data_IF_090437461193
#
_entry.id   IF_090437461193
#
_cell.length_a   1.000
_cell.length_b   1.000
_cell.length_c   1.000
_cell.angle_alpha   90.00
_cell.angle_beta   90.00
_cell.angle_gamma   90.00
#
_symmetry.space_group_name_H-M   'P 1'
#
loop_
_entity.id
_entity.type
_entity.pdbx_description
1 polymer ?
#
# COMPACT_ATOMS: atom_id res chain seq x y z
N UNK A 1 66.36 -17.49 -4.67
CA UNK A 1 64.99 -17.33 -5.47
C UNK A 1 64.39 -18.35 -5.79
N UNK A 2 63.61 -18.82 -5.23
CA UNK A 2 62.63 -19.70 -5.21
C UNK A 2 61.59 -19.73 -3.90
N UNK A 3 61.53 -18.72 -3.12
CA UNK A 3 60.09 -18.35 -2.02
C UNK A 3 59.48 -16.99 -3.02
N UNK A 4 59.97 -16.61 -3.58
CA UNK A 4 58.69 -15.31 -4.19
C UNK A 4 57.83 -15.76 -5.16
N UNK A 5 57.80 -16.77 -5.65
CA UNK A 5 56.96 -17.84 -7.13
C UNK A 5 55.73 -18.28 -6.72
N UNK A 6 55.95 -18.67 -5.06
CA UNK A 6 54.88 -19.68 -4.95
C UNK A 6 54.19 -18.59 -4.05
N UNK A 7 54.05 -17.35 -4.11
CA UNK A 7 53.15 -16.21 -3.25
C UNK A 7 52.18 -15.90 -4.81
N UNK A 8 52.56 -15.89 -5.59
CA UNK A 8 52.41 -14.80 -6.42
C UNK A 8 51.29 -16.09 -7.64
N UNK A 9 51.19 -16.99 -7.16
CA UNK A 9 50.24 -18.16 -8.22
C UNK A 9 48.73 -18.33 -6.97
N UNK A 10 48.93 -17.90 -5.89
CA UNK A 10 47.66 -18.12 -5.25
C UNK A 10 47.20 -16.55 -4.69
N UNK A 11 47.24 -15.86 -5.90
CA UNK A 11 46.43 -14.54 -5.53
C UNK A 11 45.84 -14.25 -6.77
N UNK A 12 46.14 -15.19 -7.91
CA UNK A 12 45.38 -15.52 -9.85
C UNK A 12 44.00 -16.20 -9.30
N UNK A 13 43.75 -17.21 -8.41
CA UNK A 13 42.62 -18.04 -8.06
C UNK A 13 41.68 -17.18 -7.42
N UNK A 14 41.86 -15.80 -6.77
CA UNK A 14 40.19 -15.12 -6.33
C UNK A 14 40.00 -14.40 -7.22
N UNK A 15 40.45 -14.09 -8.50
CA UNK A 15 39.36 -13.18 -9.34
C UNK A 15 38.71 -13.85 -10.45
N UNK A 16 37.81 -14.90 -10.28
CA UNK A 16 37.09 -15.86 -10.98
C UNK A 16 35.81 -16.11 -9.93
N UNK A 17 35.58 -15.54 -9.09
CA UNK A 17 34.18 -15.41 -8.28
C UNK A 17 33.00 -14.04 -9.33
N UNK A 18 32.55 -15.46 -10.23
CA UNK A 18 31.60 -14.99 -11.53
C UNK A 18 30.73 -14.31 -10.52
N UNK A 19 30.20 -13.03 -11.12
CA UNK A 19 29.60 -11.59 -11.09
C UNK A 19 28.23 -12.76 -11.64
N UNK A 20 27.92 -13.52 -10.48
CA UNK A 20 26.03 -13.96 -11.10
C UNK A 20 25.81 -12.88 -10.21
N UNK A 21 25.34 -11.90 -11.19
CA UNK A 21 24.02 -10.98 -10.80
C UNK A 21 22.85 -12.17 -11.05
N UNK A 22 22.60 -12.41 -9.68
CA UNK A 22 20.99 -13.45 -9.24
C UNK A 22 19.76 -11.75 -9.18
N UNK A 23 19.41 -12.42 -10.93
CA UNK A 23 18.21 -11.48 -11.23
C UNK A 23 16.98 -12.00 -9.83
N UNK A 24 16.97 -11.02 -9.43
CA UNK A 24 16.03 -11.00 -8.30
C UNK A 24 14.60 -11.47 -8.84
N UNK A 25 14.20 -12.79 -8.68
CA UNK A 25 12.63 -13.77 -8.90
C UNK A 25 11.78 -12.89 -9.38
N UNK A 26 11.18 -12.11 -10.45
CA UNK A 26 10.05 -11.56 -10.62
C UNK A 26 9.07 -12.43 -9.70
N UNK A 27 8.73 -11.37 -8.47
CA UNK A 27 7.71 -12.39 -8.10
C UNK A 27 6.61 -12.73 -8.87
N UNK A 28 6.07 -13.84 -9.27
CA UNK A 28 5.28 -14.34 -10.01
C UNK A 28 3.97 -13.78 -9.45
N UNK A 29 3.59 -13.08 -10.53
CA UNK A 29 2.15 -12.44 -10.27
C UNK A 29 1.12 -13.20 -9.91
N UNK A 30 1.14 -14.29 -9.00
CA UNK A 30 0.89 -15.68 -8.72
C UNK A 30 -0.03 -15.12 -7.28
N UNK A 31 -1.58 -14.84 -8.11
CA UNK A 31 -2.60 -14.85 -6.78
C UNK A 31 -2.44 -14.05 -5.67
N UNK A 32 -3.09 -13.19 -5.09
CA UNK A 32 -3.74 -12.26 -4.47
C UNK A 32 -3.07 -12.95 -2.88
N UNK A 33 -2.44 -13.14 -1.99
CA UNK A 33 -2.94 -13.70 -0.15
C UNK A 33 -3.87 -13.29 -0.05
N UNK A 34 -4.32 -14.12 0.45
CA UNK A 34 -5.76 -13.61 0.78
C UNK A 34 -5.55 -14.14 2.27
N UNK A 35 -5.52 -12.98 2.65
CA UNK A 35 -5.10 -12.68 4.20
C UNK A 35 -5.84 -13.77 5.05
N UNK A 36 -6.04 -14.05 6.08
CA UNK A 36 -6.97 -14.62 7.30
C UNK A 36 -6.49 -14.23 8.43
N UNK A 37 -7.63 -14.27 9.51
CA UNK A 37 -7.34 -14.19 10.71
C UNK A 37 -6.25 -15.31 11.42
N UNK A 38 -6.09 -15.31 11.86
CA UNK A 38 -5.46 -16.51 13.30
C UNK A 38 -5.79 -16.24 14.43
N UNK A 39 -6.50 -17.71 15.30
CA UNK A 39 -6.74 -18.01 16.16
C UNK A 39 -6.27 -16.78 17.33
N UNK A 40 -5.06 -16.56 17.41
CA UNK A 40 -3.75 -16.03 18.50
C UNK A 40 -4.64 -14.49 17.90
N UNK A 41 -4.70 -13.69 17.17
CA UNK A 41 -4.76 -12.49 16.50
C UNK A 41 -6.03 -12.40 16.68
N UNK A 42 -6.97 -12.96 16.73
CA UNK A 42 -8.63 -12.46 17.62
C UNK A 42 -8.70 -12.63 18.64
N UNK A 43 -7.74 -13.78 19.51
CA UNK A 43 -7.57 -13.43 21.34
C UNK A 43 -6.79 -12.36 21.29
N UNK A 44 -5.62 -12.19 20.72
CA UNK A 44 -4.75 -10.26 21.07
C UNK A 44 -5.76 -9.64 20.97
N UNK A 45 -7.14 -9.55 19.56
CA UNK A 45 -7.57 -8.39 19.30
C UNK A 45 -8.76 -8.27 21.02
N UNK A 46 -9.39 -8.72 21.12
CA UNK A 46 -10.47 -9.16 22.66
C UNK A 46 -9.34 -8.32 23.58
N UNK A 47 -8.01 -9.28 24.08
CA UNK A 47 -7.46 -8.87 25.45
C UNK A 47 -6.99 -7.04 24.88
N UNK A 48 -6.35 -6.79 23.74
CA UNK A 48 -6.32 -5.20 23.49
C UNK A 48 -7.66 -4.16 24.22
N UNK A 49 -9.19 -4.82 22.87
CA UNK A 49 -10.19 -4.22 23.51
C UNK A 49 -10.88 -4.33 25.03
N UNK A 50 -10.42 -5.06 25.40
CA UNK A 50 -10.78 -5.14 26.91
C UNK A 50 -9.73 -4.76 28.09
N UNK A 51 -8.51 -4.23 27.62
CA UNK A 51 -7.56 -3.25 28.54
C UNK A 51 -7.99 -1.98 28.34
N UNK A 52 -7.65 -1.58 26.86
CA UNK A 52 -8.39 -0.40 26.64
C UNK A 52 -9.45 0.01 27.31
N UNK A 53 -10.64 -0.59 27.20
CA UNK A 53 -12.02 -0.69 27.92
C UNK A 53 -11.97 -0.25 29.19
N UNK A 54 -11.30 -1.18 30.04
CA UNK A 54 -10.86 -0.92 31.37
C UNK A 54 -10.00 -0.05 32.06
N UNK A 55 -8.81 0.03 31.29
CA UNK A 55 -7.47 0.89 31.90
C UNK A 55 -7.15 2.25 31.30
N UNK A 56 -7.51 2.31 30.35
CA UNK A 56 -7.59 3.74 29.16
C UNK A 56 -8.28 4.87 30.89
N UNK A 57 -6.91 5.66 30.69
CA UNK A 57 -7.22 7.15 31.74
C UNK A 57 -8.79 7.73 30.91
N UNK A 58 -8.97 7.99 29.55
CA UNK A 58 -10.23 8.84 29.65
C UNK A 58 -11.30 7.35 29.53
N UNK A 59 -12.03 7.05 30.07
CA UNK A 59 -13.40 5.96 29.48
C UNK A 59 -13.94 6.71 28.26
N UNK A 60 -13.59 5.40 27.56
CA UNK A 60 -14.19 5.67 26.03
C UNK A 60 -15.37 4.37 25.91
N UNK A 61 -16.39 4.53 25.96
CA UNK A 61 -17.88 3.11 25.57
C UNK A 61 -16.64 2.57 24.25
N UNK A 62 -16.88 1.48 23.71
CA UNK A 62 -16.82 0.57 22.88
C UNK A 62 -18.02 0.10 22.63
N UNK A 63 -18.72 1.10 21.75
CA UNK A 63 -19.90 1.12 21.21
C UNK A 63 -19.96 1.52 19.46
N UNK A 64 -21.34 1.43 18.92
CA UNK A 64 -21.31 1.51 17.53
C UNK A 64 -20.74 3.11 17.09
N UNK A 65 -21.31 4.40 17.62
CA UNK A 65 -20.18 5.50 17.62
C UNK A 65 -18.68 5.37 17.62
N UNK A 66 -17.95 4.11 18.91
CA UNK A 66 -16.52 4.14 18.57
C UNK A 66 -16.34 2.79 17.29
N UNK A 67 -17.18 2.36 16.84
CA UNK A 67 -16.97 1.19 16.02
C UNK A 67 -16.97 2.26 14.47
N UNK A 68 -18.07 2.72 14.73
CA UNK A 68 -17.69 4.25 13.32
C UNK A 68 -16.45 4.68 13.48
N UNK A 69 -15.93 5.24 14.50
CA UNK A 69 -14.51 5.84 14.66
C UNK A 69 -13.15 5.27 14.21
N UNK A 70 -13.24 3.40 14.72
CA UNK A 70 -12.36 2.69 14.03
C UNK A 70 -12.38 2.50 12.44
N UNK A 71 -13.68 2.09 12.12
CA UNK A 71 -14.14 1.78 10.32
C UNK A 71 -13.11 2.71 10.33
N UNK A 72 -13.93 4.67 10.37
CA UNK A 72 -12.95 5.20 9.17
C UNK A 72 -12.02 5.52 9.59
N UNK A 73 -11.23 5.54 11.09
CA UNK A 73 -10.04 5.26 11.35
C UNK A 73 -8.80 4.51 10.77
N UNK A 74 -9.33 3.14 10.54
CA UNK A 74 -8.64 2.00 9.90
C UNK A 74 -8.43 2.25 8.22
N UNK A 75 -9.77 2.77 7.67
CA UNK A 75 -9.79 3.55 5.89
C UNK A 75 -8.46 4.74 5.71
N UNK A 76 -8.63 5.47 6.76
CA UNK A 76 -7.42 6.76 6.70
C UNK A 76 -6.06 6.05 7.17
N UNK A 77 -6.05 4.66 7.77
CA UNK A 77 -4.54 4.71 8.29
C UNK A 77 -4.11 3.33 6.73
N UNK A 78 -5.17 3.40 5.29
CA UNK A 78 -4.83 2.40 4.62
C UNK A 78 -4.69 3.04 3.13
N UNK A 79 -5.54 4.30 3.45
CA UNK A 79 -5.52 5.30 2.37
C UNK A 79 -6.36 6.63 2.48
N UNK A 80 -5.58 7.59 3.66
CA UNK A 80 -5.87 8.98 4.03
C UNK A 80 -5.79 9.51 3.13
N UNK A 81 -5.05 9.74 2.04
CA UNK A 81 -5.03 10.47 0.73
C UNK A 81 -6.43 10.21 0.01
N UNK A 82 -6.97 9.18 0.07
CA UNK A 82 -7.82 8.83 -0.87
C UNK A 82 -7.70 8.63 -1.81
N UNK A 83 -6.62 7.99 -2.63
CA UNK A 83 -6.02 7.64 -3.95
C UNK A 83 -6.38 5.60 -4.66
N UNK A 84 -6.88 5.06 -3.40
CA UNK A 84 -7.15 3.20 -3.93
C UNK A 84 -8.15 3.34 -3.80
N UNK A 85 -8.94 3.74 -2.67
CA UNK A 85 -10.57 3.14 -2.64
C UNK A 85 -11.43 3.85 -3.63
N UNK A 86 -12.23 3.21 -4.21
CA UNK A 86 -13.70 4.26 -4.33
C UNK A 86 -14.90 4.28 -3.61
N UNK A 87 -15.41 4.90 -3.68
CA UNK A 87 -16.73 4.99 -3.10
C UNK A 87 -17.45 4.02 -2.85
N UNK A 88 -17.90 3.30 -3.95
CA UNK A 88 -18.27 2.09 -4.03
C UNK A 88 -17.44 0.88 -3.35
N UNK A 89 -16.58 0.77 -3.16
CA UNK A 89 -15.65 -0.27 -2.20
C UNK A 89 -16.24 0.11 -0.66
N UNK A 90 -15.97 1.43 -0.67
CA UNK A 90 -16.26 2.01 1.00
C UNK A 90 -17.82 1.35 0.79
N UNK A 91 -18.57 1.72 0.10
CA UNK A 91 -19.95 1.27 0.48
C UNK A 91 -21.20 -0.10 0.37
N UNK A 92 -19.92 -1.04 0.22
CA UNK A 92 -19.64 -2.42 0.19
C UNK A 92 -19.68 -3.12 1.55
N UNK A 93 -18.78 -1.91 2.65
CA UNK A 93 -18.41 -2.57 4.00
C UNK A 93 -19.21 -1.47 4.44
N UNK A 94 -20.66 -0.37 4.49
CA UNK A 94 -21.35 0.09 5.02
C UNK A 94 -22.28 -0.85 6.16
N UNK A 95 -22.34 -1.87 6.14
CA UNK A 95 -22.83 -2.98 6.91
C UNK A 95 -22.37 -3.23 8.27
N UNK A 96 -20.90 -3.27 8.01
CA UNK A 96 -20.11 -3.66 8.89
C UNK A 96 -19.55 -2.62 10.22
N UNK A 97 -19.98 -1.13 9.12
CA UNK A 97 -19.35 0.23 9.86
C UNK A 97 -19.39 0.44 11.23
N UNK A 98 -20.78 -0.34 12.33
CA UNK A 98 -21.47 0.09 13.50
C UNK A 98 -21.68 -1.12 14.21
N UNK A 99 -20.26 -2.07 13.75
CA UNK A 99 -20.12 -3.70 14.27
C UNK A 99 -18.63 -4.21 14.78
N UNK A 100 -17.67 -2.75 14.34
CA UNK A 100 -16.65 -3.46 14.60
C UNK A 100 -15.96 -4.30 15.73
N UNK A 101 -16.61 -3.27 16.98
CA UNK A 101 -16.97 -3.48 18.37
C UNK A 101 -17.54 -4.75 18.83
N UNK A 102 -18.59 -4.81 18.21
CA UNK A 102 -19.29 -5.95 18.45
C UNK A 102 -18.18 -7.86 18.25
N UNK A 103 -17.96 -7.57 16.79
CA UNK A 103 -17.25 -8.36 16.06
C UNK A 103 -16.04 -8.76 17.13
N UNK A 104 -15.18 -8.22 17.08
CA UNK A 104 -13.75 -8.29 18.19
C UNK A 104 -14.24 -9.43 19.18
N UNK A 105 -15.52 -9.21 19.94
CA UNK A 105 -15.66 -10.05 21.41
C UNK A 105 -15.99 -11.17 20.83
N UNK A 106 -16.73 -11.39 19.50
CA UNK A 106 -17.20 -12.84 18.87
C UNK A 106 -16.25 -13.28 17.93
N UNK A 107 -14.70 -12.87 18.18
CA UNK A 107 -13.75 -13.37 17.51
C UNK A 107 -13.65 -13.26 16.18
N UNK A 108 -14.65 -12.41 15.50
CA UNK A 108 -14.59 -12.11 13.95
C UNK A 108 -14.42 -11.03 13.99
N UNK A 109 -12.62 -11.02 12.81
CA UNK A 109 -12.03 -9.73 12.36
C UNK A 109 -12.14 -10.00 10.81
N UNK A 110 -13.27 -10.63 9.96
CA UNK A 110 -13.05 -10.91 8.68
C UNK A 110 -13.38 -9.60 7.99
N UNK A 111 -14.10 -8.66 8.30
CA UNK A 111 -14.39 -7.47 7.68
C UNK A 111 -13.12 -6.02 7.87
N UNK A 112 -11.97 -6.15 8.74
CA UNK A 112 -11.01 -5.69 8.96
C UNK A 112 -9.34 -6.59 7.33
N UNK A 113 -9.94 -7.94 8.07
CA UNK A 113 -9.16 -8.31 6.79
C UNK A 113 -9.60 -8.01 5.49
N UNK A 114 -10.78 -8.37 4.95
CA UNK A 114 -11.38 -8.24 3.49
C UNK A 114 -11.00 -6.94 3.25
N UNK A 115 -11.40 -5.47 3.95
CA UNK A 115 -10.62 -4.31 3.81
C UNK A 115 -9.31 -4.40 3.19
N UNK A 116 -8.56 -4.78 4.03
CA UNK A 116 -7.17 -5.01 3.49
C UNK A 116 -6.63 -5.69 2.46
N UNK A 117 -7.31 -6.81 1.92
CA UNK A 117 -7.45 -7.31 0.99
C UNK A 117 -7.72 -6.86 -0.13
N UNK A 118 -9.02 -6.31 -0.01
CA UNK A 118 -9.36 -5.12 -0.93
C UNK A 118 -8.54 -4.03 -1.14
N UNK A 119 -7.76 -3.32 -0.33
CA UNK A 119 -6.94 -2.81 -0.02
C UNK A 119 -4.94 -3.39 -1.35
N UNK A 120 -5.13 -3.93 -0.57
CA UNK A 120 -3.68 -4.67 -1.86
C UNK A 120 -4.23 -4.83 -3.36
N UNK A 121 -5.41 -5.20 -3.37
CA UNK A 121 -5.32 -5.48 -4.80
C UNK A 121 -5.62 -4.13 -5.44
N UNK A 122 -6.33 -3.27 -4.44
CA UNK A 122 -6.43 -1.74 -5.67
C UNK A 122 -4.82 -1.55 -5.52
N UNK A 123 -4.57 -1.07 -4.45
CA UNK A 123 -2.78 -0.91 -4.73
C UNK A 123 -1.90 -1.68 -5.83
N UNK A 124 -1.90 -2.95 -6.20
CA UNK A 124 -1.72 -3.99 -7.30
C UNK A 124 -2.32 -2.83 -8.65
N UNK A 125 -3.56 -2.71 -8.80
CA UNK A 125 -4.22 -2.43 -9.66
C UNK A 125 -3.68 -0.83 -10.08
N UNK A 126 -3.66 -0.48 -8.97
CA UNK A 126 -3.01 1.02 -9.28
C UNK A 126 -1.22 1.46 -9.91
N UNK A 127 -0.93 0.40 -9.45
CA UNK A 127 0.93 0.11 -9.97
C UNK A 127 0.96 0.01 -11.01
N UNK A 128 -0.16 -1.37 -11.63
CA UNK A 128 -0.01 -1.74 -13.10
C UNK A 128 -0.33 -0.47 -14.03
N UNK A 129 -1.65 -0.39 -14.02
CA UNK A 129 -2.24 1.21 -14.14
C UNK A 129 -0.92 2.36 -14.63
N UNK A 130 -0.20 2.86 -13.36
CA UNK A 130 1.02 3.57 -13.67
C UNK A 130 2.15 3.36 -14.42
N UNK A 131 2.45 2.11 -14.49
CA UNK A 131 3.27 1.18 -15.39
C UNK A 131 2.58 1.77 -16.99
N UNK A 132 1.61 0.86 -17.01
CA UNK A 132 0.77 1.35 -18.52
C UNK A 132 0.94 2.86 -18.86
N UNK A 133 0.75 3.55 -17.94
CA UNK A 133 0.92 5.34 -18.01
C UNK A 133 2.66 5.38 -18.67
N UNK A 134 3.29 5.13 -18.12
CA UNK A 134 4.79 5.50 -18.15
C UNK A 134 5.13 5.06 -19.28
N UNK A 135 4.67 4.25 -20.14
CA UNK A 135 4.89 3.83 -21.81
C UNK A 135 4.40 4.71 -22.50
N UNK A 136 3.55 5.94 -21.83
CA UNK A 136 3.46 6.92 -22.98
C UNK A 136 3.96 8.10 -22.33
N UNK A 137 4.08 8.95 -23.66
CA UNK A 137 4.02 10.27 -23.33
C UNK A 137 3.01 11.45 -22.67
N UNK A 138 3.84 12.07 -21.52
CA UNK A 138 2.58 12.95 -20.84
C UNK A 138 2.87 14.22 -22.19
N UNK A 139 1.38 14.88 -22.18
CA UNK A 139 1.55 16.09 -22.87
C UNK A 139 0.95 16.99 -21.81
N UNK A 140 2.06 18.48 -21.40
CA UNK A 140 2.38 18.96 -20.55
C UNK A 140 1.61 20.87 -21.42
N UNK A 141 1.15 20.57 -22.46
CA UNK A 141 0.57 21.75 -23.06
C UNK A 141 -0.90 21.97 -22.34
N UNK A 142 -1.79 20.97 -22.23
CA UNK A 142 -3.04 21.16 -21.13
C UNK A 142 -2.35 21.86 -20.08
N UNK A 143 -3.83 22.86 -19.67
CA UNK A 143 -3.70 23.24 -18.71
C UNK A 143 -5.00 22.45 -17.49
N UNK A 144 -3.88 21.92 -16.59
CA UNK A 144 -4.93 20.89 -15.59
C UNK A 144 -3.89 21.24 -14.42
N UNK A 145 -4.34 20.65 -13.23
CA UNK A 145 -3.88 20.78 -11.46
C UNK A 145 -3.96 19.61 -11.13
N UNK A 146 -3.45 19.67 -9.99
CA UNK A 146 -3.12 18.25 -9.24
C UNK A 146 -3.45 18.66 -8.17
N UNK A 147 -4.15 18.18 -7.00
CA UNK A 147 -4.25 18.62 -5.65
C UNK A 147 -3.22 17.63 -5.04
N UNK A 148 -2.70 18.27 -4.34
CA UNK A 148 -1.50 17.56 -3.21
C UNK A 148 -1.86 17.11 -2.15
N UNK A 149 -2.28 17.80 -1.61
CA UNK A 149 -2.84 17.32 -0.39
C UNK A 149 -4.54 16.76 -0.40
N UNK A 150 -4.87 15.65 -0.30
CA UNK A 150 -6.31 14.82 -0.61
C UNK A 150 -6.82 14.29 1.00
N UNK A 151 -6.10 14.86 2.36
CA UNK A 151 -6.51 13.82 3.60
C UNK A 151 -8.23 14.05 3.21
N UNK A 152 -8.90 15.33 2.26
CA UNK A 152 -10.15 15.92 3.34
C UNK A 152 -11.01 16.23 1.55
N UNK A 153 -10.16 15.22 0.83
CA UNK A 153 -10.95 15.40 -0.69
C UNK A 153 -11.88 13.86 -0.44
N UNK A 154 -13.49 13.77 -0.83
CA UNK A 154 -14.02 12.68 -1.54
C UNK A 154 -13.38 11.36 -2.42
N UNK A 155 -13.94 10.09 -1.87
CA UNK A 155 -13.61 8.73 -2.29
C UNK A 155 -13.70 9.03 -4.13
N UNK A 156 -12.95 8.83 -4.67
CA UNK A 156 -12.98 8.59 -6.39
C UNK A 156 -14.67 8.13 -6.30
N UNK A 157 -15.85 8.10 -7.37
CA UNK A 157 -16.69 7.83 -7.47
C UNK A 157 -17.20 6.33 -8.18
N UNK A 158 -15.84 6.27 -8.88
CA UNK A 158 -15.86 4.74 -9.45
C UNK A 158 -14.19 4.57 -10.19
N UNK A 159 -13.58 3.73 -10.55
CA UNK A 159 -12.31 3.52 -11.59
C UNK A 159 -12.42 4.32 -12.39
N UNK A 160 -12.99 5.37 -13.12
CA UNK A 160 -12.94 5.95 -14.29
C UNK A 160 -11.94 7.58 -13.27
N UNK A 161 -13.00 7.81 -12.61
CA UNK A 161 -12.64 8.97 -11.42
C UNK A 161 -11.20 8.82 -11.21
N UNK A 162 -10.96 7.42 -10.15
CA UNK A 162 -9.50 7.14 -9.73
C UNK A 162 -7.81 6.92 -11.06
N UNK A 163 -9.03 6.50 -12.32
CA UNK A 163 -7.90 6.51 -12.83
C UNK A 163 -7.20 7.74 -13.79
N UNK A 164 -7.91 9.07 -13.53
CA UNK A 164 -7.83 9.89 -14.08
C UNK A 164 -6.94 10.90 -12.72
N UNK A 165 -7.29 10.66 -11.68
CA UNK A 165 -6.60 11.13 -10.55
C UNK A 165 -5.17 10.57 -10.55
N UNK A 166 -4.86 9.21 -11.00
CA UNK A 166 -3.89 8.56 -11.07
C UNK A 166 -2.85 9.42 -12.22
N UNK A 167 -3.43 9.17 -13.12
CA UNK A 167 -3.01 9.90 -14.39
C UNK A 167 -2.60 11.29 -14.09
N UNK A 168 -3.42 12.24 -13.34
CA UNK A 168 -2.92 13.29 -12.74
C UNK A 168 -1.46 13.15 -11.88
N UNK A 169 -1.27 12.48 -10.97
CA UNK A 169 -0.69 12.11 -10.32
C UNK A 169 0.72 11.69 -10.76
N UNK A 170 0.86 10.84 -11.81
CA UNK A 170 2.19 10.15 -12.28
C UNK A 170 2.42 11.11 -13.22
N UNK A 171 1.63 12.21 -13.33
CA UNK A 171 2.21 13.24 -14.73
C UNK A 171 2.65 14.04 -13.75
N UNK A 172 2.54 14.81 -12.69
CA UNK A 172 2.85 15.75 -11.57
C UNK A 172 4.39 14.89 -11.34
N UNK A 173 4.09 13.56 -10.85
CA UNK A 173 5.73 13.15 -10.54
C UNK A 173 6.29 13.19 -11.96
N UNK A 174 6.24 13.16 -12.87
CA UNK A 174 7.13 13.22 -14.07
C UNK A 174 7.34 14.68 -14.40
N UNK A 175 6.60 15.40 -14.18
CA UNK A 175 6.71 16.85 -13.92
C UNK A 175 7.89 17.19 -13.61
N UNK A 176 8.04 16.54 -11.79
CA UNK A 176 8.63 16.85 -10.63
C UNK A 176 10.05 16.90 -11.20
N UNK A 177 10.10 15.49 -11.80
CA UNK A 177 11.44 14.95 -12.10
C UNK A 177 12.25 15.54 -13.31
N UNK A 178 11.28 15.72 -14.01
CA UNK A 178 12.20 16.76 -15.84
C UNK A 178 11.97 18.08 -15.46
N UNK A 179 11.48 19.08 -14.28
CA UNK A 179 12.11 19.95 -13.70
C UNK A 179 12.96 19.75 -12.71
N UNK A 180 13.85 18.81 -12.22
CA UNK A 180 15.00 18.42 -11.55
C UNK A 180 15.61 18.37 -12.78
N UNK A 181 15.91 18.00 -14.44
CA UNK A 181 16.83 18.19 -15.17
C UNK A 181 17.45 16.70 -15.48
N UNK A 182 15.87 15.48 -15.12
CA UNK A 182 15.96 14.21 -15.02
C UNK A 182 16.32 14.03 -16.88
N UNK A 183 16.61 13.03 -16.96
CA UNK A 183 16.57 12.75 -18.81
C UNK A 183 15.53 11.75 -19.20
N UNK A 184 14.83 12.01 -19.87
CA UNK A 184 13.36 11.21 -19.86
C UNK A 184 13.43 9.62 -19.42
N UNK A 185 14.53 9.47 -20.30
CA UNK A 185 15.48 7.62 -20.26
C UNK A 185 15.15 7.16 -18.34
N UNK A 186 16.00 8.12 -18.00
CA UNK A 186 15.88 8.06 -16.59
C UNK A 186 14.87 8.21 -15.63
N UNK A 187 13.38 8.57 -15.95
CA UNK A 187 12.40 8.62 -15.51
C UNK A 187 11.38 7.81 -15.77
N UNK A 188 11.39 6.94 -16.74
CA UNK A 188 10.76 5.53 -17.60
C UNK A 188 11.18 4.53 -16.52
#
# INVERSE_FOLDING_TARGET
>A
MESSMRRISLILVLLAACSFAVAKPVADAGTPLVLKPTADQAEAAIWAMRFLSRFHYKPVPLDDAMSEKIFDGFLDSLDGDHLFFTQADIDTFASVRDKLDDAVFERDLSAPFAIFTLYQQRVAERLDYSRKLLSKPFDFSKQESYEYDREKAPWAKNSAELDDLWRKRVKNDWLRLKLANKPAKDIR
#
